data_IF_198892478378
#
_entry.id   IF_198892478378
#
_cell.length_a   1.000
_cell.length_b   1.000
_cell.length_c   1.000
_cell.angle_alpha   90.00
_cell.angle_beta   90.00
_cell.angle_gamma   90.00
#
_symmetry.space_group_name_H-M   'P 1'
#
loop_
_entity.id
_entity.type
_entity.pdbx_description
1 polymer ?
#
# COMPACT_ATOMS: atom_id res chain seq x y z
N UNK A 1 -11.88 -1.95 12.93
CA UNK A 1 -10.66 -2.09 11.95
C UNK A 1 -10.23 -3.17 12.30
N UNK A 2 -9.07 -3.59 11.63
CA UNK A 2 -8.66 -4.88 12.18
C UNK A 2 -7.26 -4.37 12.18
N UNK A 3 -5.94 -4.77 12.77
CA UNK A 3 -4.72 -4.42 12.27
C UNK A 3 -3.98 -5.65 12.46
N UNK A 4 -2.61 -5.31 11.67
CA UNK A 4 -1.66 -6.19 12.07
C UNK A 4 -0.56 -5.80 12.46
N UNK A 5 0.34 -6.58 13.30
CA UNK A 5 1.17 -6.30 14.06
C UNK A 5 2.60 -6.86 12.97
N UNK A 6 3.24 -5.66 12.34
CA UNK A 6 4.68 -5.77 11.67
C UNK A 6 5.48 -6.27 12.78
N UNK A 7 6.44 -6.77 11.67
CA UNK A 7 8.11 -7.25 12.16
C UNK A 7 8.81 -6.70 13.29
N UNK A 8 8.47 -4.91 13.07
CA UNK A 8 9.02 -4.53 14.11
C UNK A 8 8.02 -4.33 15.17
N UNK A 9 7.26 -4.81 15.45
CA UNK A 9 5.93 -4.53 16.48
C UNK A 9 5.14 -3.49 16.25
N UNK A 10 5.01 -2.61 15.21
CA UNK A 10 4.13 -1.61 15.25
C UNK A 10 2.73 -2.43 14.38
N UNK A 11 1.95 -1.59 14.90
CA UNK A 11 0.14 -1.80 14.44
C UNK A 11 -0.09 -1.16 13.23
N UNK A 12 -0.40 -2.00 12.29
CA UNK A 12 -0.78 -1.19 10.73
C UNK A 12 -2.19 -1.35 10.44
N UNK A 13 -3.11 -0.26 10.37
CA UNK A 13 -4.60 -0.69 9.91
C UNK A 13 -4.42 -1.75 8.88
N UNK A 14 -4.99 -2.76 8.81
CA UNK A 14 -4.93 -3.82 7.16
C UNK A 14 -6.07 -2.83 5.86
N UNK A 15 -6.67 -2.11 6.46
CA UNK A 15 -7.10 -1.44 5.64
C UNK A 15 -6.90 0.25 5.36
N UNK A 16 -6.57 0.80 4.20
CA UNK A 16 -6.16 2.06 4.00
C UNK A 16 -6.43 2.63 3.15
N UNK A 17 -6.48 3.87 3.49
CA UNK A 17 -6.78 4.57 1.81
C UNK A 17 -5.46 5.17 1.03
N UNK A 18 -5.92 4.63 -0.08
CA UNK A 18 -4.47 5.37 -1.43
C UNK A 18 -5.19 6.73 -2.39
N UNK A 19 -4.44 7.40 -2.57
CA UNK A 19 -4.45 8.57 -2.79
C UNK A 19 -3.66 8.69 -4.51
N UNK A 20 -3.67 7.52 -5.11
CA UNK A 20 -2.62 7.48 -6.45
C UNK A 20 -3.79 8.14 -7.44
N UNK A 21 -3.16 9.27 -8.52
CA UNK A 21 -3.86 9.69 -9.34
C UNK A 21 -4.96 10.80 -8.71
N UNK A 22 -5.03 10.90 -7.76
CA UNK A 22 -6.07 12.01 -7.10
C UNK A 22 -5.27 13.34 -7.12
N UNK A 23 -5.74 14.54 -7.69
CA UNK A 23 -5.10 15.40 -7.79
C UNK A 23 -4.83 16.43 -6.54
N UNK A 24 -4.35 17.33 -6.62
CA UNK A 24 -3.74 17.75 -4.90
C UNK A 24 -4.83 18.40 -4.29
N UNK A 25 -5.65 19.64 -4.77
CA UNK A 25 -6.63 20.07 -4.84
C UNK A 25 -7.89 19.31 -4.63
N UNK A 26 -8.20 18.00 -4.64
CA UNK A 26 -8.89 16.80 -4.66
C UNK A 26 -8.16 16.01 -3.33
N UNK A 27 -7.22 16.20 -3.03
CA UNK A 27 -6.86 14.74 -2.58
C UNK A 27 -7.20 15.61 -0.47
N UNK A 28 -7.57 16.86 -0.58
CA UNK A 28 -7.96 17.04 0.61
C UNK A 28 -9.32 16.39 1.40
N UNK A 29 -9.70 17.07 0.09
CA UNK A 29 -11.30 16.64 0.18
C UNK A 29 -11.33 15.37 0.33
N UNK A 30 -10.57 14.24 -0.57
CA UNK A 30 -10.83 12.57 -0.26
C UNK A 30 -10.59 12.09 0.88
N UNK A 31 -9.96 12.23 1.10
CA UNK A 31 -8.78 12.04 2.50
C UNK A 31 -9.33 12.78 3.70
N UNK A 32 -10.26 13.90 4.14
CA UNK A 32 -11.25 14.32 5.15
C UNK A 32 -12.03 13.49 4.75
N UNK A 33 -12.95 13.48 4.28
CA UNK A 33 -14.01 11.83 3.71
C UNK A 33 -13.70 10.40 4.35
N UNK A 34 -12.16 9.98 3.91
CA UNK A 34 -11.91 8.96 4.42
C UNK A 34 -11.72 9.10 6.04
N UNK A 35 -10.83 10.07 6.59
CA UNK A 35 -11.33 10.34 8.12
C UNK A 35 -12.52 10.03 8.69
N UNK A 36 -13.01 10.67 8.16
CA UNK A 36 -14.72 11.04 8.85
C UNK A 36 -15.50 9.21 8.79
N UNK A 37 -15.23 8.61 7.55
CA UNK A 37 -15.93 7.31 7.93
C UNK A 37 -14.88 6.52 8.66
N UNK A 38 -13.84 6.64 8.89
CA UNK A 38 -13.07 5.86 9.80
C UNK A 38 -11.52 5.34 9.30
N UNK A 39 -11.30 5.82 8.25
CA UNK A 39 -10.45 5.03 7.84
C UNK A 39 -8.79 5.83 8.57
N UNK A 40 -7.87 5.16 9.28
CA UNK A 40 -6.74 5.86 9.92
C UNK A 40 -5.60 5.78 9.18
N UNK A 41 -5.63 4.67 8.24
CA UNK A 41 -4.45 4.71 7.46
C UNK A 41 -4.20 5.29 6.11
N UNK A 42 -3.35 6.08 5.40
CA UNK A 42 -3.36 7.25 4.38
C UNK A 42 -1.84 6.60 3.94
N UNK A 43 -2.27 6.51 2.43
CA UNK A 43 -1.19 6.32 1.50
C UNK A 43 -0.96 7.34 0.18
N UNK A 44 0.28 7.64 0.17
CA UNK A 44 0.50 8.70 -0.74
C UNK A 44 1.71 8.35 -1.41
N UNK A 45 2.68 8.98 -2.44
CA UNK A 45 3.65 8.57 -2.77
C UNK A 45 4.20 10.52 -3.46
N UNK A 46 5.53 11.16 -3.22
CA UNK A 46 5.99 12.36 -4.01
C UNK A 46 5.92 12.35 -5.05
N UNK A 47 5.81 11.38 -5.99
CA UNK A 47 5.26 11.21 -7.55
C UNK A 47 4.23 11.69 -7.89
N UNK A 48 3.52 10.95 -6.81
CA UNK A 48 1.94 11.83 -7.05
C UNK A 48 1.34 13.14 -6.90
N UNK A 49 2.36 13.96 -6.70
CA UNK A 49 2.29 15.45 -6.45
C UNK A 49 1.45 16.16 -5.46
N UNK A 50 0.47 15.37 -4.58
CA UNK A 50 -0.52 15.57 -3.90
C UNK A 50 0.00 15.33 -2.21
N UNK A 51 1.27 14.90 -1.73
CA UNK A 51 1.31 15.25 -0.35
C UNK A 51 1.11 16.50 0.31
N UNK A 52 0.76 17.84 -0.34
CA UNK A 52 0.57 18.94 0.18
C UNK A 52 -1.34 18.82 0.23
N UNK A 53 -1.96 18.06 -0.15
CA UNK A 53 -3.27 17.99 -0.57
C UNK A 53 -3.49 16.96 1.21
N UNK A 54 -2.45 16.08 0.94
CA UNK A 54 -2.94 14.84 2.02
C UNK A 54 -2.06 15.45 3.43
N UNK A 55 -1.41 16.69 3.49
CA UNK A 55 -1.12 17.24 4.31
C UNK A 55 -1.83 17.64 5.07
N UNK A 56 -2.50 19.15 4.53
CA UNK A 56 -3.87 19.63 5.12
C UNK A 56 -4.80 19.00 5.61
N UNK A 57 -5.81 17.53 4.85
CA UNK A 57 -6.52 17.18 5.32
C UNK A 57 -6.19 16.35 6.61
N UNK A 58 -4.89 15.88 7.21
CA UNK A 58 -4.27 15.91 8.58
C UNK A 58 -4.07 16.95 9.08
N UNK A 59 -3.61 17.81 8.92
CA UNK A 59 -3.46 18.93 10.02
C UNK A 59 -5.08 19.53 10.41
N UNK A 60 -6.50 19.40 9.61
CA UNK A 60 -7.93 20.19 9.33
C UNK A 60 -8.03 18.58 10.18
N UNK A 61 -7.51 17.66 10.22
CA UNK A 61 -8.56 16.48 10.67
C UNK A 61 -8.94 16.67 12.52
N UNK A 62 -10.24 16.24 13.29
CA UNK A 62 -9.82 15.72 14.43
C UNK A 62 -9.50 14.59 15.59
N UNK A 63 -8.78 13.72 14.21
CA UNK A 63 -7.88 12.75 14.30
C UNK A 63 -6.59 12.74 14.85
N UNK A 64 -6.18 12.70 16.05
CA UNK A 64 -4.63 12.43 16.51
C UNK A 64 -3.64 12.51 15.99
N UNK A 65 -2.60 12.77 15.34
CA UNK A 65 -1.44 12.66 14.73
C UNK A 65 -1.01 11.05 14.96
N UNK A 66 -0.85 10.62 16.18
CA UNK A 66 -0.07 9.69 17.18
C UNK A 66 -1.16 8.33 16.31
N UNK A 67 -2.74 8.57 15.94
CA UNK A 67 -3.87 7.85 15.72
C UNK A 67 -3.73 7.57 14.06
N UNK A 68 -3.15 7.91 13.53
CA UNK A 68 -2.96 8.14 12.23
C UNK A 68 -1.88 7.28 11.63
N UNK A 69 -1.83 6.58 10.52
CA UNK A 69 -0.25 5.47 9.98
C UNK A 69 -0.30 6.41 8.58
N UNK A 70 0.92 7.24 8.71
CA UNK A 70 0.95 7.70 7.22
C UNK A 70 2.30 7.19 6.17
N UNK A 71 1.59 7.04 4.99
CA UNK A 71 2.78 6.25 4.24
C UNK A 71 2.83 7.03 2.86
N UNK A 72 4.59 7.41 2.41
CA UNK A 72 4.84 8.20 1.57
C UNK A 72 6.03 7.00 1.08
N UNK A 73 6.46 7.51 -0.16
CA UNK A 73 7.67 6.57 -0.90
C UNK A 73 8.30 7.86 -1.40
N UNK A 74 9.66 7.75 -2.09
CA UNK A 74 10.68 8.01 -2.77
C UNK A 74 10.82 7.35 -3.72
N UNK A 75 10.58 8.15 -5.19
CA UNK A 75 10.44 7.90 -6.58
C UNK A 75 12.07 8.01 -6.86
N UNK A 76 11.64 7.11 -7.59
CA UNK A 76 12.84 6.55 -8.76
C UNK A 76 14.08 7.40 -8.91
N UNK A 77 13.65 9.06 -9.60
CA UNK A 77 14.81 9.90 -9.39
C UNK A 77 15.54 10.32 -8.46
N UNK A 78 15.21 10.05 -7.32
CA UNK A 78 15.88 10.37 -6.36
C UNK A 78 16.72 9.35 -5.24
N UNK A 79 16.26 8.18 -6.00
CA UNK A 79 17.21 6.81 -5.17
C UNK A 79 18.90 6.92 -5.04
N UNK A 80 19.50 6.34 -4.47
CA UNK A 80 20.85 7.08 -3.78
C UNK A 80 20.44 6.99 -2.34
N UNK A 81 21.73 7.44 -1.41
CA UNK A 81 21.78 7.47 -0.14
C UNK A 81 21.55 8.90 0.01
N UNK A 82 22.33 10.16 -0.45
CA UNK A 82 21.82 11.69 -0.08
C UNK A 82 20.57 12.15 -0.87
N UNK A 83 20.27 11.53 -1.96
CA UNK A 83 18.98 11.92 -2.62
C UNK A 83 17.83 11.82 -1.78
N UNK A 84 18.10 9.99 -1.42
CA UNK A 84 16.51 9.34 -0.99
C UNK A 84 16.58 10.72 0.63
N UNK A 85 17.41 11.11 1.33
CA UNK A 85 17.68 11.39 2.82
C UNK A 85 17.13 12.87 2.08
N UNK A 86 17.39 13.61 1.14
CA UNK A 86 16.95 14.84 0.79
C UNK A 86 15.02 14.87 0.71
N UNK A 87 15.22 14.13 -0.09
CA UNK A 87 13.46 13.09 -0.71
C UNK A 87 12.64 13.42 0.24
N UNK A 88 12.73 12.95 1.52
CA UNK A 88 12.15 12.55 2.58
C UNK A 88 11.97 13.80 3.33
N UNK A 89 13.67 14.58 3.29
CA UNK A 89 13.20 15.89 4.08
C UNK A 89 11.80 16.76 3.24
N UNK A 90 12.00 16.42 1.70
CA UNK A 90 11.45 17.41 0.91
C UNK A 90 9.67 17.03 1.24
N UNK A 91 9.13 15.49 1.60
CA UNK A 91 8.24 14.74 1.57
C UNK A 91 7.88 15.00 2.91
N UNK A 92 8.27 15.18 4.43
CA UNK A 92 8.08 15.98 5.54
C UNK A 92 7.68 17.14 5.21
N UNK A 93 8.12 18.07 4.79
CA UNK A 93 7.34 19.52 4.45
C UNK A 93 6.35 19.86 3.79
N UNK A 94 6.02 18.93 2.76
CA UNK A 94 5.19 18.89 1.99
C UNK A 94 4.04 18.51 2.61
N UNK A 95 3.98 17.78 3.66
CA UNK A 95 2.76 16.79 4.53
C UNK A 95 2.56 17.32 5.59
N UNK A 96 3.43 18.72 5.53
CA UNK A 96 4.02 19.33 7.08
C UNK A 96 3.72 18.73 8.12
N UNK A 97 4.69 17.41 8.81
CA UNK A 97 4.78 16.31 9.80
C UNK A 97 6.25 16.21 10.03
N UNK A 98 6.24 15.83 11.03
CA UNK A 98 7.84 15.89 11.85
C UNK A 98 8.08 14.45 11.66
N UNK A 99 7.29 13.42 11.46
CA UNK A 99 7.75 12.14 11.68
C UNK A 99 6.76 11.56 10.12
N UNK A 100 7.24 10.15 9.73
CA UNK A 100 6.36 9.61 9.00
C UNK A 100 6.24 8.06 9.46
N UNK A 101 5.16 7.53 9.54
CA UNK A 101 5.02 6.09 9.61
C UNK A 101 5.50 4.61 9.04
N UNK A 102 5.49 5.04 7.86
CA UNK A 102 5.63 4.34 6.93
C UNK A 102 6.86 4.66 5.76
N UNK A 103 8.34 4.44 5.57
CA UNK A 103 8.49 5.23 4.18
C UNK A 103 8.99 3.59 3.12
N UNK A 104 8.78 4.11 2.00
CA UNK A 104 9.10 3.01 0.71
C UNK A 104 9.70 3.52 0.13
N UNK A 105 10.12 2.16 -0.77
CA UNK A 105 11.50 2.55 -2.47
C UNK A 105 9.89 2.08 -3.17
N UNK A 106 9.56 3.34 -4.05
CA UNK A 106 8.58 2.92 -4.93
C UNK A 106 8.69 2.05 -6.05
N UNK A 107 10.14 1.72 -6.42
CA UNK A 107 10.40 0.62 -7.41
C UNK A 107 11.81 0.20 -7.07
N UNK A 108 12.01 -0.73 -7.29
CA UNK A 108 13.43 -1.38 -7.64
C UNK A 108 14.15 -0.52 -8.33
N UNK A 109 13.94 -0.81 -9.58
CA UNK A 109 14.53 -0.02 -10.94
C UNK A 109 15.87 -0.89 -10.89
N UNK A 110 15.82 -1.86 -11.01
CA UNK A 110 17.33 -2.80 -11.33
C UNK A 110 18.26 -2.36 -12.46
N UNK A 111 18.01 -1.63 -13.24
CA UNK A 111 18.64 -1.17 -14.46
C UNK A 111 19.64 0.17 -13.59
N UNK A 112 19.23 0.29 -12.59
CA UNK A 112 20.26 1.73 -12.11
C UNK A 112 21.03 1.41 -11.18
N UNK A 113 20.43 0.13 -10.41
CA UNK A 113 21.45 -0.85 -9.42
C UNK A 113 21.64 0.16 -7.84
N UNK A 114 20.41 1.16 -7.68
CA UNK A 114 20.67 2.14 -6.35
C UNK A 114 19.70 1.66 -5.48
N UNK A 115 18.99 0.60 -5.19
CA UNK A 115 17.70 0.54 -5.00
C UNK A 115 18.06 -0.40 -3.21
N UNK A 116 19.70 -0.74 -3.01
CA UNK A 116 20.48 -1.09 -1.74
C UNK A 116 20.53 0.39 -1.39
N UNK A 117 21.53 1.01 -1.96
CA UNK A 117 21.93 2.67 -1.20
C UNK A 117 20.78 3.39 -0.89
N UNK A 118 20.10 3.04 -1.98
CA UNK A 118 18.34 3.71 -1.27
C UNK A 118 17.65 3.29 -0.01
N UNK A 119 17.74 1.74 0.31
CA UNK A 119 17.31 1.41 1.29
C UNK A 119 17.86 1.81 2.58
N UNK A 120 19.43 1.48 2.37
CA UNK A 120 20.41 2.05 3.47
C UNK A 120 19.73 3.12 4.12
N UNK A 121 19.52 4.27 3.21
CA UNK A 121 19.31 5.79 3.58
C UNK A 121 17.48 5.67 4.33
N UNK A 122 17.14 4.56 4.22
CA UNK A 122 15.50 4.65 4.71
C UNK A 122 15.89 4.00 6.38
N UNK A 123 17.51 3.12 6.41
CA UNK A 123 17.82 2.63 7.77
C UNK A 123 18.38 3.52 8.48
N UNK A 124 19.22 4.13 8.02
CA UNK A 124 19.43 5.53 8.59
C UNK A 124 18.30 6.40 9.49
N UNK A 125 17.47 6.26 8.78
CA UNK A 125 16.06 7.37 8.94
C UNK A 125 15.70 6.67 10.02
N UNK A 126 14.88 5.28 9.51
CA UNK A 126 14.67 4.83 10.94
C UNK A 126 15.56 4.54 12.25
N UNK A 127 17.26 4.59 12.34
CA UNK A 127 17.73 4.40 13.21
C UNK A 127 17.93 6.04 14.13
N UNK A 128 17.19 6.87 13.39
CA UNK A 128 17.29 8.57 14.12
C UNK A 128 15.69 8.72 14.19
N UNK A 129 14.93 7.73 13.87
CA UNK A 129 13.37 7.65 15.06
C UNK A 129 12.48 8.77 13.87
N UNK A 130 12.97 8.98 12.91
CA UNK A 130 12.16 10.04 11.53
C UNK A 130 11.65 8.90 10.72
N UNK A 131 11.52 7.71 10.57
CA UNK A 131 10.18 6.88 10.22
C UNK A 131 10.27 6.01 11.26
N UNK A 132 9.27 5.79 11.50
CA UNK A 132 8.53 4.28 12.07
C UNK A 132 8.76 2.90 11.87
N UNK A 133 8.55 2.98 10.69
CA UNK A 133 8.60 1.72 9.91
C UNK A 133 9.46 2.10 8.40
N UNK A 134 10.14 0.65 7.85
CA UNK A 134 11.14 0.38 6.08
C UNK A 134 10.26 -0.12 5.65
N UNK A 135 9.91 0.54 4.44
CA UNK A 135 9.39 -1.08 3.73
C UNK A 135 10.03 -0.92 2.11
N UNK A 136 9.37 -1.53 1.21
CA UNK A 136 9.53 -1.35 0.07
C UNK A 136 7.86 -1.52 -1.09
N UNK A 137 8.38 -1.42 -2.76
CA UNK A 137 7.25 -1.57 -3.30
C UNK A 137 7.58 -1.89 -4.67
N UNK A 138 6.76 -2.60 -5.29
CA UNK A 138 6.62 -3.54 -6.40
C UNK A 138 8.42 -4.02 -6.62
N UNK A 139 8.75 -4.72 -5.35
CA UNK A 139 10.53 -5.69 -5.77
C UNK A 139 9.99 -7.27 -5.33
N UNK A 140 10.47 -7.90 -6.54
CA UNK A 140 10.15 -9.24 -6.65
C UNK A 140 11.29 -9.72 -6.11
N UNK A 141 11.26 -11.50 -5.71
CA UNK A 141 11.83 -12.40 -4.83
C UNK A 141 13.50 -11.59 -5.35
N UNK A 142 14.10 -11.91 -6.34
CA UNK A 142 15.54 -11.06 -6.46
C UNK A 142 15.94 -10.10 -5.57
N UNK A 143 14.88 -8.87 -6.02
CA UNK A 143 15.21 -7.84 -5.10
C UNK A 143 15.55 -7.85 -3.55
N UNK A 144 14.10 -8.58 -3.23
CA UNK A 144 14.17 -8.94 -1.69
C UNK A 144 15.24 -9.31 -0.23
N UNK A 145 15.61 -10.84 -1.56
CA UNK A 145 16.84 -11.19 -1.39
C UNK A 145 17.85 -10.63 -1.19
N UNK A 146 18.38 -9.24 -1.96
CA UNK A 146 19.61 -8.91 -2.06
C UNK A 146 19.38 -7.87 -1.26
N UNK A 147 18.26 -7.07 -0.82
CA UNK A 147 17.99 -6.09 0.45
C UNK A 147 18.03 -7.51 1.44
N UNK A 148 17.86 -8.54 1.84
CA UNK A 148 17.77 -9.29 2.99
C UNK A 148 19.28 -10.11 3.32
N UNK A 149 20.07 -9.79 2.07
CA UNK A 149 21.86 -10.06 2.11
C UNK A 149 22.72 -9.26 2.44
N UNK A 150 22.41 -8.03 1.73
CA UNK A 150 23.25 -6.31 1.99
C UNK A 150 22.38 -5.42 2.86
N UNK A 151 21.17 -5.40 3.52
CA UNK A 151 21.12 -4.29 4.41
C UNK A 151 20.43 -5.30 5.77
N UNK A 152 19.99 -4.38 7.18
CA UNK A 152 20.09 -4.87 8.38
C UNK A 152 19.10 -5.12 8.98
N UNK A 153 18.02 -4.34 8.78
CA UNK A 153 16.81 -4.09 8.55
C UNK A 153 15.86 -4.28 7.59
N UNK A 154 15.41 -5.86 8.31
CA UNK A 154 13.98 -6.75 7.09
C UNK A 154 12.85 -5.58 6.72
N UNK A 155 12.44 -5.22 6.26
CA UNK A 155 11.78 -4.51 5.36
C UNK A 155 10.18 -4.96 6.13
N UNK A 156 9.34 -3.85 6.60
CA UNK A 156 8.54 -4.63 7.33
C UNK A 156 6.93 -5.10 6.47
N UNK A 157 7.00 -4.58 4.87
CA UNK A 157 6.04 -5.18 3.83
C UNK A 157 6.65 -4.74 3.09
N UNK A 158 6.20 -5.25 1.73
CA UNK A 158 6.08 -5.22 0.31
C UNK A 158 5.02 -4.68 -0.50
N UNK A 159 4.91 -3.89 -0.82
CA UNK A 159 3.90 -3.25 -1.79
C UNK A 159 3.34 -3.31 -3.44
N UNK A 160 2.69 -4.16 -3.65
CA UNK A 160 2.76 -4.58 -4.77
C UNK A 160 1.35 -4.44 -5.51
N UNK A 161 1.44 -4.81 -6.82
CA UNK A 161 0.15 -4.68 -7.72
C UNK A 161 -0.68 -6.12 -6.89
N UNK A 162 -1.95 -6.25 -6.69
CA UNK A 162 -2.41 -7.67 -6.31
C UNK A 162 -3.66 -7.70 -6.32
N UNK A 163 -4.58 -8.36 -6.86
CA UNK A 163 -6.00 -8.86 -7.09
C UNK A 163 -5.83 -10.20 -7.52
N UNK A 164 -7.28 -10.78 -7.39
CA UNK A 164 -7.66 -12.14 -7.79
C UNK A 164 -6.77 -12.33 -9.09
N UNK A 165 -7.20 -11.66 -10.30
CA UNK A 165 -6.09 -12.04 -11.16
C UNK A 165 -4.79 -11.81 -11.39
N UNK A 166 -4.53 -11.36 -10.14
CA UNK A 166 -2.98 -11.36 -10.26
C UNK A 166 -2.64 -11.78 -8.03
N UNK A 167 -2.74 -13.02 -7.80
CA UNK A 167 -2.76 -12.78 -6.62
C UNK A 167 -1.41 -13.00 -5.67
N UNK A 168 -0.46 -12.75 -6.54
CA UNK A 168 1.45 -12.95 -6.41
C UNK A 168 1.86 -14.17 -5.07
N UNK A 169 0.93 -15.08 -5.35
CA UNK A 169 1.25 -16.43 -4.46
C UNK A 169 2.75 -16.89 -4.24
N UNK A 170 3.59 -16.73 -5.15
CA UNK A 170 4.95 -17.28 -4.81
C UNK A 170 5.76 -16.19 -4.12
N UNK A 171 5.58 -14.62 -4.68
CA UNK A 171 6.17 -13.48 -3.62
C UNK A 171 5.28 -13.24 -2.35
N UNK A 172 4.48 -13.75 -2.02
CA UNK A 172 3.41 -14.16 -1.15
C UNK A 172 4.19 -15.08 0.22
N UNK A 173 4.50 -16.38 -0.02
CA UNK A 173 5.44 -17.16 0.74
C UNK A 173 6.63 -16.91 0.65
N UNK A 174 7.08 -16.23 -0.66
CA UNK A 174 8.32 -15.76 0.04
C UNK A 174 8.31 -14.81 1.30
N UNK A 175 7.76 -13.29 0.95
CA UNK A 175 7.29 -12.57 2.07
C UNK A 175 7.05 -13.28 2.90
N UNK A 176 6.09 -13.62 3.47
CA UNK A 176 5.63 -14.61 4.79
C UNK A 176 6.66 -15.26 5.67
N UNK A 177 7.61 -16.06 4.58
CA UNK A 177 8.80 -16.94 5.26
C UNK A 177 9.97 -15.66 6.04
N UNK A 178 9.95 -14.48 5.75
CA UNK A 178 10.80 -13.43 6.08
C UNK A 178 10.02 -12.69 6.81
N UNK A 179 8.63 -12.57 7.22
CA UNK A 179 8.05 -11.71 8.29
C UNK A 179 7.86 -10.48 7.43
N UNK A 180 7.61 -10.77 6.58
CA UNK A 180 7.16 -9.23 5.27
C UNK A 180 6.23 -9.50 5.05
N UNK A 181 4.81 -8.40 5.38
CA UNK A 181 3.77 -8.08 4.87
C UNK A 181 3.57 -8.07 3.48
N UNK A 182 2.36 -8.16 2.70
CA UNK A 182 2.09 -7.92 1.39
C UNK A 182 1.24 -6.93 1.57
N UNK A 183 1.38 -5.52 1.02
CA UNK A 183 0.31 -4.56 0.82
C UNK A 183 -0.28 -4.70 -0.69
N UNK A 184 -1.36 -4.56 -0.96
CA UNK A 184 -1.96 -4.70 -2.40
C UNK A 184 -2.33 -3.09 -2.53
N UNK A 185 -1.50 -3.04 -3.86
CA UNK A 185 -2.05 -1.08 -4.85
C UNK A 185 -2.82 -1.67 -5.84
N UNK A 186 -4.12 -1.23 -6.33
CA UNK A 186 -5.02 -1.77 -7.23
C UNK A 186 -5.57 -3.14 -6.62
N UNK A 187 -6.02 -3.12 -5.69
CA UNK A 187 -6.48 -4.37 -5.18
C UNK A 187 -8.08 -4.72 -5.43
N UNK A 188 -8.88 -3.58 -6.62
CA UNK A 188 -10.30 -3.85 -7.40
C UNK A 188 -9.43 -3.96 -9.10
N UNK A 189 -7.87 -3.88 -9.36
CA UNK A 189 -7.85 -3.88 -10.68
C UNK A 189 -8.20 -2.47 -11.04
N UNK A 190 -8.09 -1.34 -10.59
CA UNK A 190 -8.72 -0.15 -11.24
C UNK A 190 -9.70 -0.16 -11.33
N UNK A 191 -10.96 -0.81 -10.71
CA UNK A 191 -12.32 -0.98 -11.26
C UNK A 191 -12.37 -1.58 -12.16
N UNK A 192 -11.81 -2.72 -12.68
CA UNK A 192 -11.46 -3.28 -13.96
C UNK A 192 -12.24 -4.91 -13.98
N UNK A 193 -12.11 -6.16 -14.93
CA UNK A 193 -12.66 -7.08 -15.37
C UNK A 193 -12.83 -7.48 -13.71
N UNK A 194 -12.50 -7.28 -13.02
CA UNK A 194 -12.31 -8.79 -11.80
C UNK A 194 -13.56 -8.25 -10.99
N UNK A 195 -14.25 -6.70 -11.06
CA UNK A 195 -15.55 -6.92 -10.32
C UNK A 195 -16.69 -7.12 -11.30
N UNK A 196 -16.51 -7.35 -12.90
CA UNK A 196 -17.12 -8.17 -13.46
C UNK A 196 -17.63 -10.06 -13.61
N UNK A 197 -16.41 -10.25 -12.52
CA UNK A 197 -16.35 -11.54 -13.16
C UNK A 197 -17.62 -12.20 -12.20
N UNK A 198 -17.58 -13.09 -13.35
CA UNK A 198 -19.11 -14.34 -13.16
C UNK A 198 -19.22 -14.76 -10.97
N UNK A 199 -18.15 -15.33 -10.87
CA UNK A 199 -18.01 -15.75 -9.71
C UNK A 199 -17.99 -14.83 -8.65
N UNK A 200 -17.34 -13.60 -8.27
CA UNK A 200 -17.29 -12.35 -7.55
C UNK A 200 -18.08 -11.76 -7.66
N UNK A 201 -18.99 -11.91 -8.65
CA UNK A 201 -20.54 -11.34 -8.77
C UNK A 201 -21.68 -12.08 -7.67
N UNK A 202 -21.70 -13.56 -8.09
CA UNK A 202 -22.75 -14.26 -7.51
C UNK A 202 -22.17 -14.87 -6.05
N UNK A 203 -20.59 -14.33 -5.49
CA UNK A 203 -20.30 -13.98 -4.48
C UNK A 203 -20.81 -12.82 -3.54
N UNK A 204 -20.58 -11.95 -4.36
CA UNK A 204 -21.46 -10.54 -3.61
C UNK A 204 -23.02 -11.09 -3.65
N UNK A 205 -23.60 -11.29 -4.61
CA UNK A 205 -25.07 -11.41 -4.41
C UNK A 205 -25.48 -12.23 -3.25
N UNK A 206 -24.97 -13.44 -2.85
CA UNK A 206 -25.10 -14.31 -2.22
C UNK A 206 -24.72 -13.65 -0.57
N UNK A 207 -23.86 -12.76 -0.14
CA UNK A 207 -23.57 -11.76 0.79
C UNK A 207 -24.38 -10.02 1.08
N UNK A 208 -25.28 -10.19 -0.36
CA UNK A 208 -25.68 -8.93 -0.35
C UNK A 208 -24.46 -7.76 -0.67
N UNK A 209 -23.56 -7.91 -0.89
CA UNK A 209 -22.39 -7.18 -0.79
C UNK A 209 -22.17 -6.50 -2.51
N UNK A 210 -21.34 -5.46 -2.59
CA UNK A 210 -20.75 -5.13 -3.64
C UNK A 210 -19.90 -6.10 -4.14
N UNK A 211 -19.74 -6.19 -5.67
CA UNK A 211 -18.13 -6.89 -6.02
C UNK A 211 -16.95 -6.30 -5.46
N UNK A 212 -16.62 -4.93 -5.19
CA UNK A 212 -15.65 -4.37 -4.58
C UNK A 212 -15.57 -4.74 -3.27
N UNK A 213 -16.28 -4.95 -2.37
CA UNK A 213 -16.29 -4.99 -0.71
C UNK A 213 -15.78 -6.68 -0.66
N UNK A 214 -16.48 -7.83 -1.52
CA UNK A 214 -16.05 -8.85 -1.90
C UNK A 214 -14.72 -9.02 -1.94
N UNK A 215 -14.11 -8.33 -2.96
CA UNK A 215 -12.71 -8.55 -3.12
C UNK A 215 -11.70 -8.37 -2.23
N UNK A 216 -11.92 -6.81 -1.60
CA UNK A 216 -11.49 -6.64 -0.37
C UNK A 216 -11.32 -7.41 0.42
N UNK A 217 -12.29 -8.00 0.91
CA UNK A 217 -12.12 -8.99 2.15
C UNK A 217 -11.74 -10.04 1.86
N UNK A 218 -11.95 -10.47 0.78
CA UNK A 218 -11.06 -11.93 -0.07
C UNK A 218 -9.33 -11.37 0.53
N UNK A 219 -9.01 -10.08 0.23
CA UNK A 219 -7.68 -9.60 0.67
C UNK A 219 -7.78 -9.66 2.21
N UNK A 220 -8.56 -8.93 2.85
CA UNK A 220 -8.07 -9.57 4.45
C UNK A 220 -7.64 -10.44 5.04
N UNK A 221 -8.74 -11.36 4.37
CA UNK A 221 -8.53 -13.18 4.97
C UNK A 221 -7.40 -13.71 4.43
N UNK A 222 -6.74 -13.59 3.39
CA UNK A 222 -5.77 -13.75 3.13
C UNK A 222 -4.79 -13.14 3.63
N UNK A 223 -5.01 -12.54 4.74
CA UNK A 223 -4.02 -11.64 5.46
C UNK A 223 -2.98 -10.78 4.41
N UNK A 224 -3.68 -9.65 3.54
CA UNK A 224 -2.82 -8.83 2.89
C UNK A 224 -3.43 -7.75 2.90
N UNK A 225 -2.40 -6.60 3.51
CA UNK A 225 -2.71 -4.78 3.43
C UNK A 225 -3.70 -4.61 2.40
N UNK A 226 -4.65 -3.83 2.14
CA UNK A 226 -5.15 -3.08 1.05
C UNK A 226 -4.92 -1.87 1.07
N UNK A 227 -4.85 -0.89 -0.28
CA UNK A 227 -5.21 0.68 -0.02
C UNK A 227 -5.95 0.73 -1.18
N UNK A 228 -7.52 0.74 -1.26
CA UNK A 228 -8.46 1.10 -2.46
C UNK A 228 -8.19 2.36 -2.19
N UNK A 229 -8.43 2.71 -3.53
CA UNK A 229 -8.57 4.48 -3.56
C UNK A 229 -9.80 5.00 -4.49
N UNK A 230 -10.51 5.92 -4.05
CA UNK A 230 -12.11 6.33 -5.02
C UNK A 230 -11.80 8.09 -4.60
N UNK A 231 -12.61 9.47 -5.15
CA UNK A 231 -12.44 10.15 -5.02
C UNK A 231 -14.09 10.16 -4.46
N UNK A 232 -15.25 9.16 -5.11
CA UNK A 232 -16.50 8.99 -4.75
C UNK A 232 -17.00 8.94 -3.00
N UNK A 233 -17.39 9.65 -2.13
CA UNK A 233 -17.77 9.83 -0.97
C UNK A 233 -18.30 8.07 -0.93
N UNK A 234 -19.75 8.00 -1.45
CA UNK A 234 -19.97 6.93 -1.38
C UNK A 234 -19.56 5.54 -1.59
N UNK A 235 -18.23 5.51 -2.33
CA UNK A 235 -17.55 4.37 -2.63
C UNK A 235 -16.42 4.57 -1.28
N UNK A 236 -15.96 5.37 -0.88
CA UNK A 236 -14.94 5.66 0.20
C UNK A 236 -15.83 4.57 1.30
N UNK A 237 -16.80 4.85 1.43
CA UNK A 237 -17.88 4.36 2.77
C UNK A 237 -17.91 3.28 2.21
N UNK A 238 -18.27 2.64 1.24
CA UNK A 238 -18.10 0.94 0.48
C UNK A 238 -17.26 0.36 0.77
N UNK A 239 -15.83 0.79 0.23
CA UNK A 239 -14.55 -0.14 0.52
C UNK A 239 -14.57 -0.22 1.37
N UNK A 240 -15.17 0.51 3.07
CA UNK A 240 -14.83 0.80 4.65
C UNK A 240 -15.51 -0.53 4.81
N UNK A 241 -16.44 -0.09 4.56
CA UNK A 241 -17.96 -1.55 4.67
C UNK A 241 -17.90 -2.97 4.67
N UNK A 242 -16.30 -3.31 5.05
CA UNK A 242 -15.79 -4.56 4.69
C UNK A 242 -15.58 -5.57 6.00
N UNK A 243 -15.48 -5.14 7.12
CA UNK A 243 -15.91 -5.86 8.60
C UNK A 243 -16.55 -6.61 8.48
N UNK A 244 -17.99 -6.54 8.44
CA UNK A 244 -19.43 -7.20 8.82
C UNK A 244 -19.81 -8.11 8.21
N UNK A 245 -18.97 -9.10 7.21
CA UNK A 245 -19.31 -10.43 6.85
C UNK A 245 -17.87 -10.89 6.52
N UNK A 246 -18.12 -12.37 6.34
CA UNK A 246 -16.96 -13.22 6.03
C UNK A 246 -17.04 -13.94 5.30
N UNK A 247 -16.37 -14.69 3.99
CA UNK A 247 -16.16 -15.05 2.51
C UNK A 247 -16.00 -16.60 3.28
N UNK A 248 -16.43 -17.42 2.90
CA UNK A 248 -16.71 -19.05 2.90
C UNK A 248 -15.12 -19.66 2.46
N UNK A 249 -14.45 -20.92 3.24
CA UNK A 249 -13.64 -21.54 2.73
C UNK A 249 -13.73 -21.75 1.03
N UNK A 250 -14.85 -22.27 0.80
CA UNK A 250 -14.83 -22.55 -0.88
C UNK A 250 -14.76 -21.20 -1.51
N UNK A 251 -16.10 -20.07 -1.05
CA UNK A 251 -15.90 -19.04 -2.12
C UNK A 251 -14.36 -18.27 -1.67
N UNK A 252 -13.53 -18.57 -1.11
CA UNK A 252 -12.38 -18.17 -1.20
C UNK A 252 -11.38 -18.97 -1.93
N UNK A 253 -11.94 -20.37 -1.97
CA UNK A 253 -11.04 -20.81 -3.33
C UNK A 253 -11.33 -20.77 -4.30
N UNK A 254 -12.69 -20.41 -4.37
CA UNK A 254 -13.42 -20.13 -6.32
C UNK A 254 -12.74 -18.80 -6.65
N UNK A 255 -12.74 -17.28 -5.51
CA UNK A 255 -11.77 -16.39 -6.19
C UNK A 255 -9.90 -16.65 -6.47
N UNK A 256 -9.39 -17.79 -5.39
CA UNK A 256 -7.87 -17.99 -5.71
C UNK A 256 -7.83 -18.55 -7.32
N UNK A 257 -8.54 -19.37 -7.30
CA UNK A 257 -8.59 -19.94 -8.79
C UNK A 257 -8.56 -18.80 -9.97
N UNK A 258 -9.12 -17.55 -9.55
CA UNK A 258 -9.02 -16.87 -11.09
C UNK A 258 -7.91 -16.12 -11.02
N UNK A 259 -6.78 -16.39 -10.38
CA UNK A 259 -5.10 -16.22 -10.66
C UNK A 259 -5.33 -16.47 -12.10
N UNK A 260 -4.80 -15.28 -12.99
CA UNK A 260 -4.18 -15.57 -14.15
C UNK A 260 -2.45 -15.25 -14.62
N UNK A 261 -1.94 -14.75 -13.48
CA UNK A 261 -0.66 -13.71 -13.48
C UNK A 261 -0.54 -12.90 -14.50
N UNK A 262 -2.23 -11.92 -14.47
CA UNK A 262 -2.55 -10.62 -15.22
C UNK A 262 -1.70 -9.60 -14.31
N UNK A 263 -0.78 -9.01 -14.95
CA UNK A 263 -0.74 -7.87 -14.36
C UNK A 263 -1.70 -6.60 -15.26
N UNK A 264 -1.83 -5.24 -14.81
CA UNK A 264 -2.33 -3.94 -15.28
C UNK A 264 -0.87 -2.95 -15.42
N UNK A 265 -0.59 -2.89 -14.08
CA UNK A 265 0.59 -2.34 -13.86
C UNK A 265 2.08 -2.62 -15.00
N UNK A 266 3.15 -1.72 -14.78
CA UNK A 266 4.73 -2.19 -15.32
C UNK A 266 4.90 -3.63 -14.89
N UNK A 267 6.13 -4.35 -15.38
CA UNK A 267 6.51 -5.12 -14.73
C UNK A 267 7.72 -4.59 -13.86
N UNK A 268 8.01 -5.17 -12.55
CA UNK A 268 9.22 -4.79 -12.06
C UNK A 268 10.50 -4.16 -12.61
N UNK A 269 10.64 -5.71 -13.33
CA UNK A 269 12.08 -5.44 -13.96
C UNK A 269 12.36 -4.76 -14.99
N UNK A 270 11.25 -4.42 -15.54
CA UNK A 270 10.97 -3.80 -16.88
C UNK A 270 11.46 -1.96 -15.98
N UNK A 271 10.83 -1.33 -15.01
CA UNK A 271 10.61 -0.39 -14.94
C UNK A 271 11.83 0.41 -14.80
N UNK A 272 12.13 1.21 -15.80
CA UNK A 272 13.51 2.18 -16.24
C UNK A 272 13.09 3.77 -16.14
N UNK A 273 11.88 4.23 -15.74
CA UNK A 273 11.67 5.33 -15.51
C UNK A 273 12.08 6.33 -14.45
N UNK A 274 13.12 7.18 -14.50
CA UNK A 274 13.71 8.26 -13.31
C UNK A 274 12.60 9.36 -12.57
#
# INVERSE_FOLDING_TARGET
>A
MNFVTLNNGLKMPQLGFGVWQVPDDQATEAVEIALKVGYTSIDTAMIYKNEKGVGRAIAESSVPREELFITTKVWNADQGYEKTIRAFEESLDRLGLDYIDLYLIHWPTPNFDQYVDTYKALEKLYHDGRVKAIGVCNFEIEHLERILKECEVVPVLNQVECHPYLAQNELKEFCAKHNIFVEAWSPLEQGGEVLQDEVVQKIAASHSKSPAQVVLRWHLQNNTIVIPKSVTPSRIEENFNVFGFELSTDEMNEINKLNRNRRKGPNPNDMHVR
#
